data_IF_095783624071
#
_entry.id   IF_095783624071
#
_cell.length_a   1.000
_cell.length_b   1.000
_cell.length_c   1.000
_cell.angle_alpha   90.00
_cell.angle_beta   90.00
_cell.angle_gamma   90.00
#
_symmetry.space_group_name_H-M   'P 1'
#
loop_
_entity.id
_entity.type
_entity.pdbx_description
1 polymer ?
#
# COMPACT_ATOMS: atom_id res chain seq x y z
N UNK A 1 -46.49 -12.83 -10.45
CA UNK A 1 -45.01 -13.47 -10.34
C UNK A 1 -44.45 -12.46 -9.80
N UNK A 2 -44.03 -12.82 -8.75
CA UNK A 2 -42.98 -11.03 -8.33
C UNK A 2 -41.77 -11.28 -9.13
N UNK A 3 -41.62 -10.09 -9.78
CA UNK A 3 -40.37 -9.91 -10.51
C UNK A 3 -38.83 -10.09 -9.51
N UNK A 4 -37.85 -10.93 -10.00
CA UNK A 4 -36.97 -11.54 -8.95
C UNK A 4 -35.80 -10.13 -8.98
N UNK A 5 -35.90 -9.39 -7.22
CA UNK A 5 -35.04 -7.97 -7.66
C UNK A 5 -33.81 -8.33 -8.13
N UNK A 6 -33.54 -7.47 -9.26
CA UNK A 6 -32.44 -7.17 -10.11
C UNK A 6 -31.61 -7.01 -9.03
N UNK A 7 -30.49 -7.27 -8.55
CA UNK A 7 -28.98 -7.36 -7.96
C UNK A 7 -28.46 -6.59 -8.73
N UNK A 8 -28.04 -5.08 -8.50
CA UNK A 8 -27.17 -4.05 -9.28
C UNK A 8 -26.04 -3.72 -8.01
N UNK A 9 -24.76 -3.97 -8.80
CA UNK A 9 -23.95 -3.05 -8.19
C UNK A 9 -23.52 -2.19 -8.62
N UNK A 10 -22.87 -0.95 -7.70
CA UNK A 10 -22.21 0.33 -8.21
C UNK A 10 -20.32 0.27 -8.26
N UNK A 11 -19.80 0.51 -8.85
CA UNK A 11 -18.61 0.28 -9.13
C UNK A 11 -18.00 1.55 -9.45
N UNK A 12 -16.84 1.90 -8.89
CA UNK A 12 -16.08 2.92 -8.91
C UNK A 12 -14.28 2.55 -8.66
N UNK A 13 -13.29 3.23 -8.62
CA UNK A 13 -12.05 3.39 -8.54
C UNK A 13 -11.38 4.78 -8.32
N UNK A 14 -10.53 4.33 -7.33
CA UNK A 14 -9.91 5.57 -6.68
C UNK A 14 -8.29 5.22 -7.51
N UNK A 15 -7.23 6.11 -7.26
CA UNK A 15 -5.84 6.41 -7.78
C UNK A 15 -5.25 6.42 -9.21
N UNK A 16 -6.30 6.68 -10.61
CA UNK A 16 -5.01 6.46 -11.20
C UNK A 16 -5.09 7.67 -11.99
N UNK A 17 -4.43 9.23 -11.25
CA UNK A 17 -3.75 9.63 -11.71
C UNK A 17 -2.64 9.68 -10.36
N UNK A 18 -2.38 9.61 -9.31
CA UNK A 18 -1.15 9.11 -8.79
C UNK A 18 -0.07 8.53 -9.31
N UNK A 19 1.59 9.02 -9.34
CA UNK A 19 2.50 8.86 -9.93
C UNK A 19 3.16 7.43 -8.85
N UNK A 20 2.40 6.80 -7.93
CA UNK A 20 3.13 6.24 -6.73
C UNK A 20 1.85 5.39 -6.33
N UNK A 21 1.80 3.92 -6.20
CA UNK A 21 1.04 3.24 -5.64
C UNK A 21 0.22 2.35 -6.28
N UNK A 22 -1.01 1.88 -5.38
CA UNK A 22 -2.06 1.03 -6.95
C UNK A 22 -2.89 2.09 -7.20
N UNK A 23 -4.05 0.99 -8.56
CA UNK A 23 -4.69 1.79 -8.28
C UNK A 23 -6.44 0.62 -7.52
N UNK A 24 -7.17 1.31 -7.31
CA UNK A 24 -8.20 0.24 -6.16
C UNK A 24 -9.83 0.68 -7.06
N UNK A 25 -9.83 -0.59 -7.24
CA UNK A 25 -11.62 -0.15 -7.15
C UNK A 25 -12.27 -1.31 -6.30
N UNK A 26 -13.79 -0.32 -5.77
CA UNK A 26 -14.70 -1.48 -5.10
C UNK A 26 -16.16 -1.53 -6.05
N UNK A 27 -16.69 -2.55 -5.61
CA UNK A 27 -18.31 -2.39 -6.41
C UNK A 27 -18.43 -3.09 -5.35
N UNK A 28 -19.93 -2.43 -5.20
CA UNK A 28 -20.98 -2.28 -3.81
C UNK A 28 -22.51 -2.51 -4.04
N UNK A 29 -23.13 -3.70 -3.78
CA UNK A 29 -24.22 -3.83 -3.21
C UNK A 29 -25.10 -3.45 -2.14
N UNK A 30 -25.85 -2.37 -2.38
CA UNK A 30 -26.07 -1.65 -1.88
C UNK A 30 -27.47 -2.28 -1.33
N UNK A 31 -28.31 -2.67 -0.04
CA UNK A 31 -29.89 -3.14 0.04
C UNK A 31 -30.44 -2.17 0.18
N UNK A 32 -32.08 -2.30 -0.27
CA UNK A 32 -32.72 -1.21 -0.49
C UNK A 32 -33.20 -0.03 0.82
N UNK A 33 -33.32 -1.15 1.77
CA UNK A 33 -33.49 -0.19 3.04
C UNK A 33 -31.98 -0.06 3.89
N UNK A 34 -31.15 0.17 3.68
CA UNK A 34 -29.57 0.53 3.92
C UNK A 34 -29.64 1.61 4.75
N UNK A 35 -30.81 2.43 4.92
CA UNK A 35 -30.27 3.49 5.56
C UNK A 35 -29.18 4.31 6.18
N UNK A 36 -28.17 4.28 5.33
CA UNK A 36 -27.10 5.48 5.23
C UNK A 36 -27.50 6.36 4.51
N UNK A 37 -27.25 7.51 5.47
CA UNK A 37 -27.48 9.05 4.90
C UNK A 37 -26.05 9.78 4.57
N UNK A 38 -26.36 10.88 3.71
CA UNK A 38 -25.33 11.63 3.10
C UNK A 38 -24.33 10.59 2.25
N UNK A 39 -24.40 9.95 1.23
CA UNK A 39 -23.60 9.45 0.49
C UNK A 39 -23.77 10.23 -0.38
N UNK A 40 -22.83 10.81 -1.10
CA UNK A 40 -22.09 11.32 -2.44
C UNK A 40 -20.42 10.96 -2.74
N UNK A 41 -20.22 11.59 -3.73
CA UNK A 41 -19.09 11.86 -4.49
C UNK A 41 -17.89 11.90 -3.15
N UNK A 42 -17.10 11.18 -3.18
CA UNK A 42 -16.28 11.23 -2.09
C UNK A 42 -15.30 11.76 -2.20
N UNK A 43 -15.09 12.79 -3.24
CA UNK A 43 -14.27 14.14 -3.37
C UNK A 43 -14.38 14.96 -3.03
N UNK A 44 -16.13 15.13 -2.46
CA UNK A 44 -16.84 15.89 -1.95
C UNK A 44 -17.24 16.43 -0.15
N UNK A 45 -16.84 15.29 0.17
CA UNK A 45 -16.61 14.60 1.79
C UNK A 45 -15.54 15.01 2.32
N UNK A 46 -15.49 15.11 3.33
CA UNK A 46 -14.26 15.29 4.31
C UNK A 46 -13.95 14.09 4.96
N UNK A 47 -12.75 13.86 5.16
CA UNK A 47 -11.57 12.56 5.37
C UNK A 47 -12.65 12.07 6.92
N UNK A 48 -13.21 12.55 7.73
CA UNK A 48 -13.69 11.95 8.95
C UNK A 48 -15.37 12.03 8.25
N UNK A 49 -16.25 12.56 7.46
CA UNK A 49 -16.93 11.82 6.86
C UNK A 49 -17.30 10.73 5.78
N UNK A 50 -15.89 10.62 5.59
CA UNK A 50 -15.33 9.29 4.83
C UNK A 50 -15.36 7.81 5.20
N UNK A 51 -14.70 8.21 6.27
CA UNK A 51 -13.85 7.22 7.32
C UNK A 51 -15.53 6.49 7.70
N UNK A 52 -16.32 7.52 8.81
CA UNK A 52 -17.21 7.12 9.27
C UNK A 52 -18.62 6.27 8.18
N UNK A 53 -18.52 6.46 6.52
CA UNK A 53 -19.06 6.09 5.90
C UNK A 53 -19.02 4.90 5.30
N UNK A 54 -17.32 4.57 5.19
CA UNK A 54 -16.66 3.60 5.05
C UNK A 54 -16.94 2.46 5.91
N UNK A 55 -17.37 2.65 7.36
CA UNK A 55 -17.75 2.11 8.50
C UNK A 55 -19.07 1.29 8.19
N UNK A 56 -20.23 2.19 7.75
CA UNK A 56 -21.51 2.14 7.74
C UNK A 56 -21.52 1.29 6.62
N UNK A 57 -21.33 1.53 5.34
CA UNK A 57 -21.22 0.73 4.24
C UNK A 57 -20.80 -0.70 4.60
N UNK A 58 -19.42 -1.00 4.96
CA UNK A 58 -19.30 -1.97 5.48
C UNK A 58 -19.91 -2.86 6.20
N UNK A 59 -20.85 -2.21 7.24
CA UNK A 59 -21.65 -2.83 8.15
C UNK A 59 -22.85 -4.10 7.26
N UNK A 60 -23.53 -2.78 6.25
CA UNK A 60 -24.86 -3.76 5.11
C UNK A 60 -24.97 -3.43 4.25
N UNK A 61 -23.54 -3.67 3.74
CA UNK A 61 -23.32 -3.91 1.83
C UNK A 61 -22.43 -4.97 1.81
N UNK A 62 -22.79 -5.59 0.38
CA UNK A 62 -21.77 -6.17 0.06
C UNK A 62 -20.45 -5.66 -0.69
N UNK A 63 -19.48 -5.72 -0.47
CA UNK A 63 -18.56 -4.76 -1.02
C UNK A 63 -17.01 -5.49 -1.51
N UNK A 64 -16.73 -5.68 -2.80
CA UNK A 64 -15.81 -6.45 -2.85
C UNK A 64 -15.01 -5.29 -3.62
N UNK A 65 -13.59 -5.54 -3.25
CA UNK A 65 -12.37 -4.37 -3.61
C UNK A 65 -11.28 -5.25 -4.52
N UNK A 66 -11.01 -4.79 -5.62
CA UNK A 66 -9.99 -4.57 -6.23
C UNK A 66 -8.32 -4.18 -6.54
N UNK A 67 -7.64 -4.60 -6.14
CA UNK A 67 -6.61 -3.82 -5.79
C UNK A 67 -5.43 -4.43 -7.32
N UNK A 68 -4.80 -3.12 -7.94
CA UNK A 68 -3.95 -3.89 -9.17
C UNK A 68 -2.31 -2.61 -8.58
N UNK A 69 -1.47 -3.40 -8.67
CA UNK A 69 -0.11 -2.86 -8.40
C UNK A 69 0.41 -2.14 -9.03
N UNK A 70 1.22 -1.11 -8.92
CA UNK A 70 2.37 -0.09 -10.14
C UNK A 70 3.24 -0.75 -10.86
N UNK A 71 3.45 -2.56 -10.58
CA UNK A 71 4.04 -2.82 -11.40
C UNK A 71 2.93 -3.54 -12.56
N UNK A 72 1.84 -3.76 -11.96
CA UNK A 72 1.25 -4.08 -13.26
C UNK A 72 0.78 -2.85 -14.17
N UNK A 73 0.48 -1.94 -13.49
CA UNK A 73 0.28 -0.37 -14.15
C UNK A 73 1.02 -0.48 -15.38
N UNK A 74 2.01 -0.71 -15.15
CA UNK A 74 3.72 -0.48 -15.93
C UNK A 74 3.23 -1.00 -16.59
N UNK A 75 2.42 -2.36 -17.04
CA UNK A 75 2.71 -3.58 -17.36
C UNK A 75 1.64 -3.44 -18.73
N UNK A 76 0.57 -3.02 -18.51
CA UNK A 76 -0.66 -3.16 -19.23
C UNK A 76 -1.33 -1.73 -19.17
N UNK A 77 -0.59 -0.56 -18.80
CA UNK A 77 -1.05 0.77 -18.81
C UNK A 77 -2.45 1.21 -17.75
N UNK A 78 -2.39 2.33 -17.26
CA UNK A 78 -3.56 2.31 -16.15
C UNK A 78 -5.18 2.07 -16.45
N UNK A 79 -5.27 2.13 -17.95
CA UNK A 79 -6.65 1.77 -18.61
C UNK A 79 -7.16 0.37 -17.80
N UNK A 80 -6.05 -0.41 -18.56
CA UNK A 80 -6.56 -1.87 -18.10
C UNK A 80 -6.13 -2.48 -16.88
N UNK A 81 -5.13 -1.46 -16.30
CA UNK A 81 -4.89 -1.93 -14.83
C UNK A 81 -6.25 -1.24 -14.19
N UNK A 82 -6.98 0.02 -14.65
CA UNK A 82 -8.60 0.14 -13.28
C UNK A 82 -9.64 -0.67 -14.19
N UNK A 83 -9.52 -1.35 -15.42
CA UNK A 83 -10.78 -2.37 -15.84
C UNK A 83 -10.48 -4.05 -14.85
N UNK A 84 -9.12 -4.00 -14.85
CA UNK A 84 -8.51 -4.99 -13.81
C UNK A 84 -9.24 -5.02 -12.50
N UNK A 85 -8.96 -4.17 -11.52
CA UNK A 85 -9.22 -3.58 -10.81
C UNK A 85 -10.81 -3.92 -10.45
N UNK A 86 -11.55 -3.13 -11.46
CA UNK A 86 -12.99 -3.05 -11.75
C UNK A 86 -13.52 -4.74 -11.11
N UNK A 87 -12.79 -5.69 -12.45
CA UNK A 87 -13.41 -7.26 -12.49
C UNK A 87 -12.96 -7.95 -11.22
N UNK A 88 -11.86 -7.41 -10.76
CA UNK A 88 -11.36 -8.26 -9.25
C UNK A 88 -12.14 -7.44 -8.54
N UNK A 89 -12.92 -6.34 -8.37
CA UNK A 89 -14.06 -6.09 -7.25
C UNK A 89 -15.00 -6.86 -7.36
N UNK A 90 -15.80 -6.85 -8.47
CA UNK A 90 -16.98 -6.97 -8.70
C UNK A 90 -16.98 -9.08 -8.63
N UNK A 91 -15.86 -9.91 -8.86
CA UNK A 91 -15.16 -11.05 -8.62
C UNK A 91 -15.35 -11.49 -7.37
N UNK A 92 -15.40 -10.39 -6.29
CA UNK A 92 -15.11 -10.94 -4.59
C UNK A 92 -16.34 -10.38 -4.03
N UNK A 93 -17.74 -9.64 -4.91
CA UNK A 93 -18.81 -9.65 -3.87
C UNK A 93 -19.02 -11.40 -3.67
N UNK A 94 -19.98 -11.42 -2.69
CA UNK A 94 -20.38 -12.58 -2.09
C UNK A 94 -21.91 -12.76 -2.72
N UNK A 95 -22.50 -12.02 -3.37
CA UNK A 95 -23.74 -11.76 -4.60
C UNK A 95 -22.78 -11.70 -5.84
N UNK A 96 -22.89 -12.63 -7.02
CA UNK A 96 -22.45 -11.86 -8.35
C UNK A 96 -24.14 -11.10 -8.74
N UNK A 97 -23.41 -9.80 -9.45
CA UNK A 97 -24.67 -8.77 -9.53
C UNK A 97 -25.09 -9.51 -10.83
N UNK A 98 -26.38 -9.42 -10.90
CA UNK A 98 -27.12 -9.26 -12.72
C UNK A 98 -26.27 -8.40 -13.43
N UNK A 99 -25.83 -7.12 -12.61
CA UNK A 99 -25.59 -6.17 -14.21
C UNK A 99 -24.75 -5.00 -12.58
N UNK A 100 -23.71 -4.35 -13.50
CA UNK A 100 -22.96 -3.38 -13.14
C UNK A 100 -22.88 -1.70 -13.62
N UNK A 101 -23.40 -0.99 -12.82
CA UNK A 101 -23.16 0.10 -12.97
C UNK A 101 -21.77 1.07 -12.41
N UNK A 102 -21.01 1.61 -13.58
CA UNK A 102 -19.31 2.03 -13.44
C UNK A 102 -19.53 3.52 -13.32
N UNK A 103 -19.39 4.52 -13.02
CA UNK A 103 -18.82 5.47 -13.02
C UNK A 103 -18.17 6.09 -14.41
N UNK A 104 -18.65 6.68 -14.77
CA UNK A 104 -18.17 6.90 -16.35
C UNK A 104 -18.61 6.13 -17.25
N UNK A 105 -17.36 5.27 -17.80
CA UNK A 105 -17.30 4.66 -19.17
C UNK A 105 -17.52 2.77 -18.54
N UNK A 106 -18.62 1.96 -18.74
CA UNK A 106 -18.46 0.76 -19.43
C UNK A 106 -17.43 0.18 -19.68
N UNK A 107 -16.70 -0.71 -19.39
CA UNK A 107 -15.58 -1.38 -19.76
C UNK A 107 -15.62 -3.22 -20.73
N UNK A 108 -15.09 -3.62 -21.75
CA UNK A 108 -15.34 -4.64 -22.19
C UNK A 108 -14.75 -5.63 -21.84
N UNK A 109 -16.18 -6.71 -20.89
CA UNK A 109 -16.07 -7.91 -20.71
C UNK A 109 -16.87 -9.09 -21.08
N UNK A 110 -16.75 -10.19 -21.06
CA UNK A 110 -17.84 -11.09 -22.13
C UNK A 110 -18.59 -12.09 -21.05
N UNK A 111 -18.31 -11.73 -19.32
CA UNK A 111 -19.17 -12.64 -18.84
C UNK A 111 -19.77 -11.41 -17.93
N UNK A 112 -18.98 -10.13 -17.64
CA UNK A 112 -19.44 -9.23 -16.64
C UNK A 112 -20.92 -8.04 -17.67
N UNK A 113 -21.71 -8.26 -17.39
CA UNK A 113 -22.82 -7.26 -17.74
C UNK A 113 -22.57 -5.80 -17.29
N UNK A 114 -21.95 -5.02 -18.40
CA UNK A 114 -21.71 -3.27 -17.06
C UNK A 114 -22.20 -2.10 -17.68
N UNK A 115 -22.63 -0.92 -17.63
CA UNK A 115 -23.15 -0.13 -18.09
C UNK A 115 -22.45 1.14 -17.71
N UNK A 116 -21.91 2.17 -18.41
CA UNK A 116 -21.23 3.41 -17.50
C UNK A 116 -22.39 4.30 -17.48
N UNK A 117 -22.30 4.87 -16.12
CA UNK A 117 -23.17 5.89 -15.99
C UNK A 117 -22.14 7.17 -15.81
N UNK A 118 -22.23 8.20 -16.54
CA UNK A 118 -21.60 10.00 -16.29
C UNK A 118 -21.80 9.98 -14.92
N UNK A 119 -20.72 10.87 -14.10
CA UNK A 119 -20.84 10.91 -13.00
C UNK A 119 -22.03 10.32 -12.06
N UNK A 120 -21.53 8.71 -12.38
CA UNK A 120 -22.32 8.01 -11.15
C UNK A 120 -22.32 8.24 -10.29
N UNK A 121 -21.05 8.77 -9.48
CA UNK A 121 -20.85 8.59 -7.77
C UNK A 121 -21.92 10.12 -7.30
N UNK A 122 -22.37 10.76 -8.48
CA UNK A 122 -23.27 11.88 -7.89
C UNK A 122 -25.12 11.58 -7.80
N UNK A 123 -25.44 10.44 -8.46
CA UNK A 123 -26.30 9.90 -9.57
C UNK A 123 -27.23 8.72 -8.91
N UNK A 124 -26.14 7.50 -8.44
CA UNK A 124 -26.08 6.16 -7.95
C UNK A 124 -25.56 5.89 -6.47
N UNK A 125 -26.37 6.36 -5.38
CA UNK A 125 -26.18 5.68 -4.36
C UNK A 125 -25.19 4.69 -3.99
N UNK A 126 -25.41 3.94 -5.05
CA UNK A 126 -24.33 2.27 -4.86
C UNK A 126 -22.80 2.56 -5.17
N UNK A 127 -22.80 3.30 -6.53
CA UNK A 127 -21.67 4.09 -7.17
C UNK A 127 -21.03 5.11 -5.98
N UNK A 128 -21.70 6.13 -5.86
CA UNK A 128 -21.19 6.64 -4.48
C UNK A 128 -20.70 6.15 -3.25
N UNK A 129 -21.21 5.40 -2.97
CA UNK A 129 -20.36 4.17 -1.67
C UNK A 129 -19.28 3.54 -2.26
N UNK A 130 -19.23 2.71 -3.83
CA UNK A 130 -18.13 2.44 -4.16
C UNK A 130 -16.98 3.46 -4.36
N UNK A 131 -17.33 4.59 -4.74
CA UNK A 131 -16.39 5.19 -4.60
C UNK A 131 -15.77 5.94 -3.52
N UNK A 132 -16.44 5.72 -2.15
CA UNK A 132 -15.92 6.37 -0.89
C UNK A 132 -15.15 4.98 -0.39
N UNK A 133 -15.55 3.58 -0.69
CA UNK A 133 -15.24 2.35 -0.30
C UNK A 133 -13.55 2.08 -0.92
N UNK A 134 -13.50 2.09 -2.46
CA UNK A 134 -12.32 2.20 -3.15
C UNK A 134 -11.30 3.66 -2.67
N UNK A 135 -11.75 5.07 -2.52
CA UNK A 135 -11.02 6.07 -2.01
C UNK A 135 -10.29 5.46 -0.26
N UNK A 136 -11.40 5.40 0.57
CA UNK A 136 -10.82 5.06 1.71
C UNK A 136 -9.59 4.08 1.88
N UNK A 137 -9.58 2.64 1.64
CA UNK A 137 -9.40 2.13 1.06
C UNK A 137 -7.40 2.27 0.51
N UNK A 138 -7.59 3.14 -0.31
CA UNK A 138 -6.60 3.49 -0.85
C UNK A 138 -5.63 4.64 -0.48
N UNK A 139 -6.53 5.55 -0.04
CA UNK A 139 -5.79 6.37 1.29
C UNK A 139 -5.45 5.73 1.98
N UNK A 140 -5.91 4.53 2.92
CA UNK A 140 -5.17 3.83 4.07
C UNK A 140 -4.06 2.76 3.71
N UNK A 141 -3.76 2.91 2.42
CA UNK A 141 -2.23 1.80 1.83
C UNK A 141 -1.55 2.68 1.38
N UNK A 142 -1.62 4.16 1.09
CA UNK A 142 -0.89 5.02 1.06
C UNK A 142 -0.14 5.31 2.41
N UNK A 143 -0.88 5.70 3.08
CA UNK A 143 -0.49 5.84 4.60
C UNK A 143 0.09 4.93 5.35
N UNK A 144 -0.42 3.89 4.97
CA UNK A 144 0.57 2.66 5.75
C UNK A 144 2.06 2.23 4.97
N UNK A 145 2.59 2.69 3.82
CA UNK A 145 3.44 2.56 3.19
C UNK A 145 4.14 4.49 3.37
N UNK A 146 3.57 5.38 3.96
CA UNK A 146 4.25 6.63 4.09
C UNK A 146 5.43 6.18 5.33
N UNK A 147 5.71 5.20 5.97
CA UNK A 147 6.80 5.38 7.33
C UNK A 147 8.10 4.54 6.14
N UNK A 148 7.64 3.81 5.11
CA UNK A 148 8.76 3.36 4.35
C UNK A 148 9.46 4.61 3.66
N UNK A 149 8.63 5.58 3.85
CA UNK A 149 9.22 6.26 2.65
C UNK A 149 8.54 7.83 2.88
N UNK A 150 9.24 8.08 4.20
CA UNK A 150 8.91 9.38 4.85
C UNK A 150 9.09 10.76 4.14
N UNK A 151 10.12 10.65 3.33
CA UNK A 151 10.60 11.62 2.58
C UNK A 151 9.60 11.80 1.55
N UNK A 152 8.59 11.36 0.85
CA UNK A 152 7.83 11.80 -0.31
C UNK A 152 6.80 12.12 0.63
N UNK A 153 6.35 11.67 1.57
CA UNK A 153 4.93 12.32 2.18
C UNK A 153 3.72 12.32 1.74
N UNK A 154 4.00 10.34 1.15
CA UNK A 154 2.67 9.69 0.47
C UNK A 154 1.23 9.88 1.47
N UNK A 155 1.83 9.57 2.90
CA UNK A 155 0.13 9.90 4.28
C UNK A 155 0.08 10.81 4.10
N UNK A 156 -0.26 12.41 3.04
CA UNK A 156 -0.67 13.44 2.76
C UNK A 156 -0.91 13.58 1.52
N UNK A 157 -0.10 13.20 0.47
CA UNK A 157 -0.54 13.53 -0.89
C UNK A 157 -1.30 12.17 -1.70
N UNK A 158 -1.16 10.94 -0.94
CA UNK A 158 -1.69 9.62 -1.36
C UNK A 158 -1.06 9.55 -2.80
N UNK A 159 0.32 9.92 -2.89
CA UNK A 159 1.40 9.59 -4.37
C UNK A 159 1.09 10.57 -5.41
N UNK A 160 -0.36 11.76 -5.07
CA UNK A 160 -0.56 12.29 -6.33
C UNK A 160 0.73 13.38 -6.49
N UNK A 161 0.86 13.81 -8.22
CA UNK A 161 2.49 15.26 -8.20
C UNK A 161 1.99 15.91 -7.49
N UNK A 162 1.98 16.33 -6.30
CA UNK A 162 2.45 17.95 -6.14
C UNK A 162 3.49 18.10 -6.14
N UNK A 163 3.56 19.64 -5.92
CA UNK A 163 5.09 20.55 -6.34
C UNK A 163 5.81 19.75 -5.12
N UNK A 164 5.48 19.13 -3.95
CA UNK A 164 6.10 19.08 -2.89
C UNK A 164 6.98 17.38 -3.54
N UNK A 165 5.89 16.91 -4.16
CA UNK A 165 6.17 15.42 -4.30
C UNK A 165 6.92 15.31 -6.26
N UNK A 166 7.09 15.83 -6.63
CA UNK A 166 7.50 16.77 -7.70
C UNK A 166 9.35 16.16 -7.49
N UNK A 167 9.24 17.77 -6.35
CA UNK A 167 10.66 18.00 -5.67
C UNK A 167 11.14 16.95 -5.28
N UNK A 168 10.51 15.92 -4.68
CA UNK A 168 11.42 14.60 -3.68
C UNK A 168 11.61 14.27 -4.88
N UNK A 169 10.37 13.64 -6.22
CA UNK A 169 11.31 12.63 -6.91
C UNK A 169 12.57 13.33 -8.01
N UNK A 170 12.48 14.24 -7.91
CA UNK A 170 13.80 15.14 -8.38
C UNK A 170 15.14 14.73 -7.84
N UNK A 171 14.79 15.17 -6.46
CA UNK A 171 16.16 15.65 -6.06
C UNK A 171 16.72 13.87 -5.50
N UNK A 172 15.68 13.08 -4.75
CA UNK A 172 15.48 11.68 -4.47
C UNK A 172 15.64 10.35 -5.07
N UNK A 173 15.23 10.62 -6.33
CA UNK A 173 14.56 10.08 -7.62
C UNK A 173 13.47 8.99 -7.35
N UNK A 174 13.26 8.25 -7.69
CA UNK A 174 11.90 7.17 -7.82
C UNK A 174 11.79 6.22 -7.05
N UNK A 175 11.42 5.92 -6.01
CA UNK A 175 10.68 4.57 -5.23
C UNK A 175 10.47 3.04 -5.91
N UNK A 176 10.30 2.11 -5.34
CA UNK A 176 10.18 1.07 -5.52
C UNK A 176 8.51 1.36 -6.05
N UNK A 177 8.16 2.03 -5.34
CA UNK A 177 6.23 1.72 -5.38
C UNK A 177 5.37 2.66 -6.47
N UNK A 178 6.68 3.08 -7.06
CA UNK A 178 6.30 4.30 -8.14
C UNK A 178 6.23 4.17 -9.43
N UNK A 179 5.03 4.33 -10.01
CA UNK A 179 4.57 4.03 -11.83
C UNK A 179 5.98 4.60 -12.48
N UNK A 180 6.56 3.30 -12.75
CA UNK A 180 7.37 3.76 -13.96
C UNK A 180 7.62 3.79 -15.40
N UNK A 181 5.87 3.75 -15.84
CA UNK A 181 6.03 4.36 -17.10
C UNK A 181 5.23 5.46 -17.45
N UNK A 182 4.87 6.00 -16.53
CA UNK A 182 4.34 7.64 -16.09
C UNK A 182 5.58 8.24 -16.07
N UNK A 183 5.48 9.87 -17.18
CA UNK A 183 6.49 10.17 -17.35
C UNK A 183 7.11 11.01 -16.35
N UNK A 184 7.28 11.86 -15.81
CA UNK A 184 8.02 12.33 -14.37
C UNK A 184 8.48 11.22 -13.79
N UNK A 185 8.06 10.09 -13.74
CA UNK A 185 8.57 9.18 -12.74
C UNK A 185 9.89 8.09 -13.33
N UNK A 186 9.56 7.74 -14.82
CA UNK A 186 10.27 7.34 -15.62
C UNK A 186 11.70 8.36 -16.17
N UNK A 187 11.66 9.99 -16.20
CA UNK A 187 12.47 10.93 -16.29
C UNK A 187 13.91 11.09 -15.10
N UNK A 188 12.99 10.10 -13.72
CA UNK A 188 13.95 10.41 -12.61
C UNK A 188 14.01 9.05 -11.70
N UNK A 189 14.38 7.79 -12.79
CA UNK A 189 14.49 7.04 -12.18
C UNK A 189 16.48 6.63 -11.62
N UNK A 190 16.57 6.15 -10.31
CA UNK A 190 17.73 6.25 -9.83
C UNK A 190 18.38 4.65 -10.77
N UNK A 191 19.60 4.98 -10.94
CA UNK A 191 20.50 3.76 -11.41
C UNK A 191 21.56 3.38 -10.39
N UNK A 192 22.78 2.60 -10.50
CA UNK A 192 23.10 1.81 -9.27
C UNK A 192 24.66 3.16 -9.07
N UNK A 193 24.44 3.52 -10.24
CA UNK A 193 26.25 4.75 -9.82
C UNK A 193 25.24 5.68 -8.42
N UNK A 194 24.18 6.43 -9.52
CA UNK A 194 23.63 7.27 -8.19
C UNK A 194 22.96 7.12 -6.92
N UNK A 195 22.72 5.85 -6.66
CA UNK A 195 22.82 4.92 -5.13
C UNK A 195 24.06 4.51 -4.93
N UNK A 196 24.54 4.36 -5.37
CA UNK A 196 26.22 4.21 -4.77
C UNK A 196 26.48 5.94 -4.47
N UNK A 197 26.74 7.08 -5.30
CA UNK A 197 27.36 8.12 -5.06
C UNK A 197 26.83 8.78 -4.29
N UNK A 198 25.35 8.94 -3.77
CA UNK A 198 24.22 9.15 -2.69
C UNK A 198 24.24 8.24 -1.64
N UNK A 199 24.81 7.26 -1.16
CA UNK A 199 25.06 6.03 -0.29
C UNK A 199 23.87 5.54 -0.05
N UNK A 200 22.85 5.58 -1.24
CA UNK A 200 21.44 5.04 -0.89
C UNK A 200 21.22 3.54 -0.69
N UNK A 201 21.99 2.73 -1.33
CA UNK A 201 22.35 1.38 -1.19
C UNK A 201 21.81 0.81 -0.16
N UNK A 202 22.13 0.97 0.94
CA UNK A 202 21.52 0.51 2.56
C UNK A 202 19.55 0.74 2.10
N UNK A 203 19.77 2.23 2.50
CA UNK A 203 18.10 2.38 2.54
C UNK A 203 17.21 1.53 1.27
N UNK A 204 17.86 1.46 -0.24
CA UNK A 204 17.09 0.95 -0.52
C UNK A 204 16.96 -0.88 -0.35
N UNK A 205 18.26 -1.41 0.05
CA UNK A 205 17.22 -2.99 0.98
C UNK A 205 16.42 -2.54 2.01
N UNK A 206 16.64 -2.07 3.05
CA UNK A 206 15.74 -1.95 4.18
C UNK A 206 14.35 -1.48 3.19
N UNK A 207 14.27 -0.46 2.63
CA UNK A 207 12.48 0.12 1.85
C UNK A 207 11.94 -1.13 1.15
N UNK A 208 12.89 -2.08 0.48
CA UNK A 208 12.49 -3.68 -0.31
C UNK A 208 11.84 -4.14 1.04
N UNK A 209 12.60 -4.49 1.72
CA UNK A 209 12.80 -5.66 3.26
C UNK A 209 11.03 -5.20 3.77
N UNK A 210 11.34 -3.69 3.79
CA UNK A 210 10.21 -3.00 4.70
C UNK A 210 8.89 -3.63 3.74
N UNK A 211 8.92 -2.95 2.82
CA UNK A 211 8.02 -3.85 1.35
C UNK A 211 7.08 -5.21 1.31
N UNK A 212 8.53 -6.01 1.62
CA UNK A 212 8.03 -7.46 1.80
C UNK A 212 7.18 -7.65 2.72
N UNK A 213 7.59 -7.57 3.90
CA UNK A 213 6.67 -7.32 5.60
C UNK A 213 5.89 -6.76 5.46
N UNK A 214 5.19 -5.35 4.81
CA UNK A 214 4.13 -4.67 4.60
C UNK A 214 3.24 -5.83 3.65
N UNK A 215 3.45 -6.30 2.50
CA UNK A 215 3.23 -7.34 1.59
C UNK A 215 2.60 -8.80 2.72
N UNK A 216 3.00 -9.10 3.49
CA UNK A 216 2.84 -9.84 4.31
C UNK A 216 2.05 -9.88 5.40
N UNK A 217 1.78 -8.65 5.44
CA UNK A 217 0.35 -8.17 6.42
C UNK A 217 0.78 -7.64 8.05
N UNK A 218 2.08 -6.92 7.73
CA UNK A 218 2.69 -5.95 8.83
C UNK A 218 2.95 -4.99 8.92
N UNK A 219 2.39 -4.13 9.68
CA UNK A 219 2.15 -2.79 9.93
C UNK A 219 3.55 -1.76 9.38
N UNK A 220 4.07 -1.66 9.14
CA UNK A 220 5.91 -0.77 9.18
C UNK A 220 5.07 0.64 10.08
N UNK A 221 5.71 0.24 11.25
CA UNK A 221 5.45 1.75 12.20
C UNK A 221 6.54 2.71 12.16
N UNK A 222 7.84 2.56 11.58
CA UNK A 222 9.13 3.03 11.19
C UNK A 222 10.18 2.61 11.67
N UNK A 223 10.77 3.37 10.42
CA UNK A 223 12.62 3.13 9.62
C UNK A 223 13.18 3.72 10.57
N UNK A 224 14.72 3.13 10.39
CA UNK A 224 15.92 3.96 10.64
C UNK A 224 15.71 4.75 12.11
N UNK A 225 15.06 4.25 12.89
CA UNK A 225 14.83 4.60 14.35
C UNK A 225 16.50 5.04 15.01
N UNK A 226 16.23 6.48 15.52
CA UNK A 226 17.96 6.64 15.88
C UNK A 226 17.51 6.14 17.35
N UNK A 227 18.06 5.49 18.23
CA UNK A 227 17.61 5.36 19.78
C UNK A 227 19.19 5.82 20.47
N UNK A 228 19.09 6.83 20.76
CA UNK A 228 20.09 7.79 21.41
C UNK A 228 21.78 7.17 20.88
N UNK A 229 22.51 6.51 22.20
CA UNK A 229 23.88 6.13 22.46
C UNK A 229 23.50 4.89 22.12
N UNK A 230 22.36 4.25 21.59
CA UNK A 230 22.54 2.58 22.21
C UNK A 230 22.74 1.91 20.78
N UNK A 231 22.35 2.72 19.86
CA UNK A 231 21.98 2.18 18.27
C UNK A 231 21.00 2.83 17.49
N UNK A 232 20.69 2.39 16.21
CA UNK A 232 19.89 2.41 15.43
C UNK A 232 19.04 0.98 14.82
N UNK A 233 17.38 1.19 14.81
CA UNK A 233 16.94 -0.28 14.43
C UNK A 233 16.05 0.31 12.98
N UNK A 234 16.42 -0.73 12.14
CA UNK A 234 16.43 -0.39 10.73
C UNK A 234 15.03 -0.41 10.36
N UNK A 235 14.42 -1.40 10.95
CA UNK A 235 12.80 -1.65 10.74
C UNK A 235 12.28 -1.42 12.31
N UNK A 236 11.12 -0.94 12.29
CA UNK A 236 9.83 -2.11 13.50
C UNK A 236 8.47 -2.32 12.61
N UNK A 237 8.12 -2.91 12.95
CA UNK A 237 6.84 -3.17 12.57
C UNK A 237 5.99 -4.19 13.91
N UNK A 238 4.88 -4.44 13.29
CA UNK A 238 4.02 -5.25 14.24
C UNK A 238 2.87 -6.15 13.06
N UNK A 239 2.46 -7.13 14.69
CA UNK A 239 1.71 -8.10 13.39
C UNK A 239 1.01 -9.11 14.91
N UNK A 240 -0.01 -8.97 15.12
CA UNK A 240 -0.92 -9.85 15.99
C UNK A 240 0.01 -9.37 17.35
N UNK A 241 -0.31 -8.76 17.87
CA UNK A 241 0.24 -8.34 19.38
C UNK A 241 1.72 -8.21 19.48
N UNK A 242 2.26 -8.54 18.54
CA UNK A 242 3.24 -8.80 18.10
C UNK A 242 4.46 -7.63 17.83
N UNK A 243 5.71 -6.81 18.37
CA UNK A 243 6.41 -6.33 17.97
C UNK A 243 7.62 -6.96 17.27
N UNK A 244 8.20 -6.46 16.26
CA UNK A 244 8.86 -6.96 15.34
C UNK A 244 10.20 -6.42 14.60
N UNK A 245 11.43 -6.41 15.02
CA UNK A 245 12.44 -5.71 15.00
C UNK A 245 13.32 -6.18 13.29
N UNK A 246 13.78 -5.63 12.78
CA UNK A 246 14.33 -6.12 11.24
C UNK A 246 15.73 -5.44 11.36
N UNK A 247 16.68 -6.18 11.22
CA UNK A 247 18.55 -5.82 11.06
C UNK A 247 18.35 -5.86 9.17
N UNK A 248 18.76 -5.18 8.79
CA UNK A 248 18.90 -5.45 7.56
C UNK A 248 20.53 -5.11 6.37
N UNK A 249 20.85 -6.32 6.08
CA UNK A 249 22.01 -6.28 5.86
C UNK A 249 21.96 -6.54 4.12
N UNK A 250 22.30 -5.21 3.56
CA UNK A 250 22.36 -4.98 2.10
C UNK A 250 24.23 -5.32 1.07
N UNK A 251 23.86 -5.75 0.33
CA UNK A 251 25.36 -6.12 -0.58
C UNK A 251 25.08 -6.15 -2.14
N UNK A 252 26.25 -5.69 -2.72
CA UNK A 252 26.07 -6.00 -4.35
C UNK A 252 27.05 -6.84 -4.59
N UNK A 253 26.91 -7.80 -5.85
CA UNK A 253 27.76 -8.45 -6.17
C UNK A 253 29.13 -8.55 -6.03
N UNK A 254 29.70 -7.37 -5.78
CA UNK A 254 31.00 -7.19 -5.73
C UNK A 254 31.67 -7.29 -4.19
N UNK A 255 30.51 -7.67 -3.39
CA UNK A 255 31.17 -7.96 -2.04
C UNK A 255 30.61 -9.29 -1.34
N UNK A 256 30.37 -10.25 -2.45
CA UNK A 256 30.40 -11.52 -2.23
C UNK A 256 31.19 -12.45 -1.85
N UNK A 257 31.37 -13.13 -0.55
CA UNK A 257 32.61 -14.18 -0.41
C UNK A 257 32.54 -13.96 1.73
N UNK A 258 31.76 -12.99 2.33
CA UNK A 258 31.84 -13.07 3.86
C UNK A 258 30.68 -13.80 4.29
N UNK A 259 30.80 -14.08 5.40
CA UNK A 259 29.77 -14.86 6.48
C UNK A 259 29.07 -13.55 6.21
N UNK A 260 27.35 -13.88 5.58
CA UNK A 260 26.38 -13.05 5.53
C UNK A 260 25.69 -13.27 6.97
N UNK A 261 25.89 -14.49 8.02
CA UNK A 261 24.95 -15.01 8.71
C UNK A 261 25.27 -14.88 9.95
N UNK A 262 26.02 -14.32 10.38
CA UNK A 262 26.70 -13.54 11.80
C UNK A 262 26.02 -12.60 12.39
N UNK A 263 24.82 -11.87 12.80
CA UNK A 263 25.57 -10.34 13.54
C UNK A 263 26.53 -10.69 14.71
N UNK A 264 27.44 -10.04 14.46
CA UNK A 264 28.11 -10.28 15.75
C UNK A 264 27.52 -10.07 17.18
N UNK A 265 28.40 -10.36 18.14
CA UNK A 265 27.33 -10.44 19.74
C UNK A 265 27.44 -9.00 20.00
N UNK A 266 28.62 -8.51 19.67
CA UNK A 266 28.40 -6.69 20.01
C UNK A 266 26.95 -6.14 19.06
N UNK A 267 27.07 -6.58 18.01
CA UNK A 267 25.84 -5.93 17.25
C UNK A 267 24.67 -6.50 17.99
N UNK A 268 24.51 -7.66 18.58
CA UNK A 268 23.27 -8.18 19.27
C UNK A 268 22.62 -7.40 20.41
N UNK A 269 24.38 -7.11 21.15
CA UNK A 269 24.13 -6.19 22.54
C UNK A 269 23.52 -4.77 22.08
N UNK A 270 24.18 -4.60 21.15
CA UNK A 270 23.25 -2.76 20.67
C UNK A 270 22.51 -2.87 20.22
N UNK A 271 21.67 -3.44 19.35
CA UNK A 271 19.80 -3.96 18.71
C UNK A 271 19.90 -4.26 20.18
N UNK A 272 19.81 -5.48 21.20
CA UNK A 272 19.05 -5.62 22.56
C UNK A 272 18.77 -4.09 23.45
N UNK A 273 19.89 -2.93 23.23
CA UNK A 273 19.87 -2.30 24.43
C UNK A 273 18.92 -1.09 23.28
N UNK A 274 18.51 -0.82 22.27
CA UNK A 274 18.27 -0.19 21.46
C UNK A 274 16.39 -0.60 21.36
N UNK A 275 16.30 -1.67 21.70
CA UNK A 275 14.95 -2.25 21.89
C UNK A 275 14.66 -2.40 22.79
N UNK A 276 15.55 -2.31 24.12
CA UNK A 276 15.00 -1.91 25.39
C UNK A 276 14.56 -0.69 25.50
N UNK A 277 15.40 0.43 24.98
CA UNK A 277 15.20 1.99 24.99
C UNK A 277 13.81 1.93 24.17
N UNK A 278 13.55 1.59 23.16
CA UNK A 278 12.32 2.20 22.11
C UNK A 278 11.12 1.21 23.05
N UNK A 279 11.34 0.20 23.49
CA UNK A 279 9.96 -0.57 24.50
C UNK A 279 9.83 0.23 25.66
N UNK A 280 10.91 0.70 26.53
CA UNK A 280 10.78 1.85 27.45
C UNK A 280 9.48 2.84 27.13
N UNK A 281 9.43 3.43 25.95
CA UNK A 281 8.80 4.83 25.30
C UNK A 281 7.54 4.22 25.21
N UNK A 282 6.98 2.10 25.25
CA UNK A 282 5.86 1.65 24.94
C UNK A 282 5.18 1.70 26.04
N UNK A 283 3.85 1.50 26.52
CA UNK A 283 2.76 1.16 27.13
C UNK A 283 2.31 0.25 27.09
N UNK A 284 2.76 -0.75 26.33
CA UNK A 284 2.25 -2.19 26.07
C UNK A 284 3.42 -3.32 26.46
N UNK A 285 2.72 -4.27 26.88
CA UNK A 285 3.32 -5.54 26.95
C UNK A 285 3.68 -6.64 25.69
N UNK A 286 3.76 -6.09 24.38
CA UNK A 286 3.83 -7.05 23.85
C UNK A 286 4.93 -8.18 23.38
N UNK A 287 4.90 -9.08 22.90
CA UNK A 287 5.82 -10.09 22.32
C UNK A 287 7.22 -9.15 21.62
N UNK A 288 7.76 -10.08 21.76
CA UNK A 288 9.02 -9.29 20.67
C UNK A 288 9.87 -10.70 20.05
N UNK A 289 9.98 -9.76 18.57
CA UNK A 289 10.70 -11.15 17.73
C UNK A 289 11.59 -9.83 17.14
N UNK A 290 12.98 -10.51 16.68
CA UNK A 290 14.18 -9.99 16.10
C UNK A 290 14.38 -10.74 14.75
N UNK A 291 14.66 -10.29 13.93
CA UNK A 291 14.40 -11.17 12.28
C UNK A 291 15.62 -10.21 12.18
N UNK A 292 16.34 -10.91 10.95
CA UNK A 292 17.46 -10.39 10.18
C UNK A 292 17.00 -10.79 8.53
N UNK A 293 17.24 -10.00 7.87
CA UNK A 293 17.37 -9.82 6.60
C UNK A 293 18.42 -9.60 6.03
N UNK A 294 18.58 -10.78 4.23
CA UNK A 294 19.48 -10.22 3.40
C UNK A 294 19.52 -10.24 2.49
N UNK A 295 19.29 -8.52 1.72
CA UNK A 295 19.06 -8.23 0.57
C UNK A 295 20.79 -8.32 -0.51
N UNK A 296 20.19 -8.73 -1.22
CA UNK A 296 21.55 -9.17 -2.80
C UNK A 296 20.86 -7.79 -3.82
N UNK A 297 21.47 -7.01 -3.83
CA UNK A 297 20.59 -5.37 -5.11
C UNK A 297 21.27 -6.60 -6.41
N UNK A 298 20.23 -7.02 -7.34
CA UNK A 298 20.55 -7.28 -8.82
C UNK A 298 19.78 -6.71 -9.60
N UNK A 299 19.39 -6.75 -10.63
CA UNK A 299 18.35 -6.35 -11.82
C UNK A 299 16.91 -7.24 -11.28
N UNK A 300 16.72 -8.34 -10.06
CA UNK A 300 15.52 -8.44 -9.97
C UNK A 300 16.39 -8.65 -8.45
N UNK A 301 15.91 -7.53 -7.24
CA UNK A 301 16.84 -8.19 -5.69
C UNK A 301 16.59 -9.62 -5.26
N UNK A 302 17.49 -10.30 -4.48
CA UNK A 302 17.17 -11.33 -4.12
C UNK A 302 17.25 -11.20 -2.49
N UNK A 303 16.00 -11.68 -1.33
CA UNK A 303 15.79 -11.15 -0.05
C UNK A 303 16.09 -12.53 0.54
N UNK A 304 16.78 -13.26 1.57
CA UNK A 304 16.86 -14.34 2.79
C UNK A 304 16.44 -13.24 4.03
N UNK A 305 15.37 -14.25 4.72
CA UNK A 305 14.96 -14.07 6.06
C UNK A 305 15.21 -15.06 6.97
N UNK A 306 16.01 -14.73 7.85
CA UNK A 306 16.11 -15.47 9.26
C UNK A 306 15.05 -14.81 10.33
N UNK A 307 14.33 -15.51 11.00
CA UNK A 307 13.29 -15.31 11.91
C UNK A 307 13.59 -15.60 13.28
N UNK A 308 13.26 -14.78 14.06
CA UNK A 308 13.17 -15.36 15.76
C UNK A 308 14.89 -15.88 16.37
N UNK A 309 15.73 -14.64 15.42
CA UNK A 309 16.66 -14.98 16.08
C UNK A 309 17.11 -14.76 17.58
N UNK A 310 17.51 -15.14 18.51
CA UNK A 310 17.48 -15.27 19.96
C UNK A 310 18.56 -14.28 20.26
N UNK A 311 18.31 -13.08 21.75
CA UNK A 311 18.65 -12.47 21.92
C UNK A 311 19.87 -12.58 23.39
N UNK A 312 19.62 -14.43 23.30
CA UNK A 312 20.53 -15.00 24.48
C UNK A 312 22.04 -15.02 24.14
#
# INVERSE_FOLDING_TARGET
MGSSLEIIAGVDEAGRGPLAGPVVASAVILPENHGIEGLADSKKLTAKKREKLFDEINEVADVGIGIVSHRTIDKINILQATFKAMRQAINKLEKPPHKSLIDGFGFPDKKLKNEGIIDGDNKVESISAASIIAKVTRDAIMKDIDPIFPEYGFAKHKGYGTQYHMNALQELKATPIHRKSFKPVHENLPNMQWLKSNKKIGSLGEQLVALQYYNQGYKIIEMNRTCSHYGELDIIAQKNDEWIFVEVKTATKDQMGGPVSKVDNSKLQKLESAIQYFLSEQEDDKDIRLDVATVMLNKMPIIQYYKGISLD
#
